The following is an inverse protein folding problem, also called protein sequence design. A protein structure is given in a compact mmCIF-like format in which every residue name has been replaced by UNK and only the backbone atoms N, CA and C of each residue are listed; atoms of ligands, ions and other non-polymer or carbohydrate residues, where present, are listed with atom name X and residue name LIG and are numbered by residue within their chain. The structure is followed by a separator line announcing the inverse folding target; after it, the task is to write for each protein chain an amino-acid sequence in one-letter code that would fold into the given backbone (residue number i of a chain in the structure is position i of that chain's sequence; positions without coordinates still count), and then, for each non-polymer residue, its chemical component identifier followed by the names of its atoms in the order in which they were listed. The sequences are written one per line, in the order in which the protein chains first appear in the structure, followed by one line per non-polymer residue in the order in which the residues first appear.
data_IF_942330310202
#
_entry.id   IF_942330310202
#
_cell.length_a   1.000
_cell.length_b   1.000
_cell.length_c   1.000
_cell.angle_alpha   90.00
_cell.angle_beta   90.00
_cell.angle_gamma   90.00
#
_symmetry.space_group_name_H-M   'P 1'
#
loop_
_entity.id
_entity.type
_entity.pdbx_description
1 polymer ?
#
# COMPACT_ATOMS: atom_id res chain seq x y z
N UNK A 1 29.24 -9.27 -1.35
CA UNK A 1 27.80 -9.79 -1.56
C UNK A 1 26.56 -8.46 -1.57
N UNK A 2 27.56 -7.55 -3.08
CA UNK A 2 26.24 -6.54 -3.00
C UNK A 2 25.10 -6.75 -4.13
N UNK A 3 23.80 -6.87 -3.78
CA UNK A 3 22.70 -7.18 -5.06
C UNK A 3 22.60 -5.67 -6.03
N UNK A 4 23.62 -5.59 -6.65
CA UNK A 4 23.42 -4.77 -7.79
C UNK A 4 21.78 -4.77 -8.36
N UNK A 5 20.60 -4.16 -8.18
CA UNK A 5 19.56 -3.73 -8.22
C UNK A 5 19.89 -3.03 -9.59
N UNK A 6 20.09 -3.68 -10.91
CA UNK A 6 19.82 -3.49 -12.13
C UNK A 6 18.34 -3.40 -12.76
N UNK A 7 17.50 -2.53 -12.26
CA UNK A 7 16.02 -2.73 -12.82
C UNK A 7 16.21 -1.53 -14.46
N UNK A 8 16.27 -1.97 -15.55
CA UNK A 8 15.68 -1.42 -16.17
C UNK A 8 14.57 -0.86 -16.34
N UNK A 9 14.05 0.41 -16.60
CA UNK A 9 12.66 1.03 -16.35
C UNK A 9 11.74 0.78 -17.41
N UNK A 10 11.82 -0.69 -18.03
CA UNK A 10 10.80 -1.14 -18.64
C UNK A 10 9.86 -2.57 -17.78
N UNK A 11 9.33 -2.50 -17.28
CA UNK A 11 8.57 -3.44 -16.76
C UNK A 11 6.93 -2.85 -16.38
N UNK A 12 6.31 -2.90 -17.64
CA UNK A 12 5.34 -2.76 -17.76
C UNK A 12 4.31 -3.71 -16.51
N UNK A 13 3.12 -2.74 -16.07
CA UNK A 13 2.06 -3.42 -14.89
C UNK A 13 2.56 -2.98 -13.79
N UNK A 14 2.78 -1.81 -12.56
CA UNK A 14 2.39 -1.77 -11.32
C UNK A 14 0.83 -2.20 -10.98
N UNK A 15 1.02 -3.49 -11.22
CA UNK A 15 -0.19 -4.18 -9.86
C UNK A 15 -0.04 -3.35 -8.97
N UNK A 16 0.27 -2.84 -8.35
CA UNK A 16 0.45 -2.43 -6.81
C UNK A 16 0.59 -1.06 -6.68
N UNK A 17 0.04 -0.06 -6.02
CA UNK A 17 0.69 1.23 -5.41
C UNK A 17 1.14 1.12 -4.47
N UNK A 18 1.26 2.34 -3.74
CA UNK A 18 1.69 2.96 -2.11
C UNK A 18 0.65 3.82 -1.80
N UNK A 19 -0.54 3.72 -0.92
CA UNK A 19 -1.08 5.04 -0.31
C UNK A 19 -0.75 5.22 0.98
N UNK A 20 -0.76 6.20 1.36
CA UNK A 20 -0.55 6.61 2.57
C UNK A 20 -1.63 6.60 3.79
N UNK A 21 -1.40 5.83 4.56
CA UNK A 21 -2.47 5.48 5.66
C UNK A 21 -2.33 6.11 6.90
N UNK A 22 -3.42 6.34 7.79
CA UNK A 22 -3.19 7.34 9.43
C UNK A 22 -3.66 6.33 10.29
N UNK A 23 -3.06 6.00 10.89
CA UNK A 23 -3.45 5.06 12.32
C UNK A 23 -4.39 5.80 13.02
N UNK A 24 -5.64 5.78 13.20
CA UNK A 24 -6.30 6.59 14.13
C UNK A 24 -6.72 6.29 15.17
N UNK A 25 -6.07 5.17 15.92
CA UNK A 25 -5.79 5.18 17.36
C UNK A 25 -4.40 6.15 17.87
N UNK A 26 -3.50 6.29 17.22
CA UNK A 26 -2.01 6.59 17.53
C UNK A 26 -1.75 7.48 16.57
N UNK A 27 -2.44 8.05 15.32
CA UNK A 27 -1.55 8.97 14.07
C UNK A 27 -0.73 8.92 13.82
N UNK A 28 -0.35 8.11 13.34
CA UNK A 28 1.24 7.52 12.81
C UNK A 28 0.54 7.21 11.43
N UNK A 29 1.71 7.78 10.53
CA UNK A 29 1.46 7.22 9.48
C UNK A 29 2.21 5.99 8.33
N UNK A 30 1.56 5.41 7.85
CA UNK A 30 2.17 4.22 7.01
C UNK A 30 1.44 3.71 5.66
N UNK A 31 3.05 3.18 5.07
CA UNK A 31 2.62 2.98 3.77
C UNK A 31 1.40 1.59 3.18
N UNK A 32 0.63 1.73 2.91
CA UNK A 32 0.13 0.56 2.50
C UNK A 32 0.06 0.36 0.66
N UNK A 33 0.53 -0.70 0.74
CA UNK A 33 -0.02 -1.21 -0.62
C UNK A 33 -1.13 -1.72 -1.39
N UNK A 34 -1.30 -1.44 -2.29
CA UNK A 34 -2.69 -1.62 -2.46
C UNK A 34 -2.78 -2.49 -4.08
N UNK A 35 -3.36 -3.46 -4.52
CA UNK A 35 -3.45 -3.99 -5.68
C UNK A 35 -4.40 -3.23 -6.34
N UNK A 36 -4.13 -2.84 -7.44
CA UNK A 36 -4.69 -2.14 -8.61
C UNK A 36 -5.69 -2.86 -9.09
N UNK A 37 -4.89 -4.64 -9.66
CA UNK A 37 -6.19 -5.11 -10.39
C UNK A 37 -7.54 -5.76 -9.87
N UNK A 38 -7.97 -5.11 -8.25
CA UNK A 38 -9.01 -5.29 -8.01
C UNK A 38 -9.93 -4.28 -7.93
N UNK A 39 -11.23 -3.44 -8.10
CA UNK A 39 -11.67 -2.56 -7.83
C UNK A 39 -12.03 -2.17 -6.16
N UNK A 40 -12.02 -2.79 -4.89
CA UNK A 40 -11.89 -2.60 -4.24
C UNK A 40 -11.01 -3.63 -3.09
N UNK A 41 -10.52 -3.61 -1.74
CA UNK A 41 -10.04 -4.44 -1.50
C UNK A 41 -10.18 -3.79 -0.14
N UNK A 42 -9.93 -4.79 0.73
CA UNK A 42 -10.27 -4.44 2.36
C UNK A 42 -8.77 -5.15 2.89
N UNK A 43 -8.47 -3.98 3.65
CA UNK A 43 -6.98 -4.41 4.48
C UNK A 43 -7.14 -4.28 5.73
N UNK A 44 -7.00 -5.19 6.76
CA UNK A 44 -6.73 -5.36 8.25
C UNK A 44 -5.32 -5.44 8.67
N UNK A 45 -5.09 -4.45 8.89
CA UNK A 45 -3.23 -4.61 9.73
C UNK A 45 -3.04 -3.84 10.86
N UNK A 46 -2.39 -4.07 11.78
CA UNK A 46 -1.80 -3.76 13.09
C UNK A 46 -1.23 -2.19 13.04
N UNK A 47 -1.18 -1.56 13.88
CA UNK A 47 -0.51 -0.21 13.85
C UNK A 47 0.88 -0.62 14.42
N UNK A 48 2.28 -0.49 14.05
CA UNK A 48 3.39 -1.39 14.15
C UNK A 48 3.55 -0.02 15.78
N UNK A 49 2.92 1.06 16.32
CA UNK A 49 3.31 2.07 17.17
C UNK A 49 2.50 1.31 18.03
N UNK A 50 0.96 1.33 18.25
CA UNK A 50 0.28 1.26 19.02
C UNK A 50 -0.63 -0.16 18.99
N UNK A 51 -0.32 -0.91 17.92
CA UNK A 51 -0.62 -2.74 17.98
C UNK A 51 -2.30 -2.79 18.30
N UNK A 52 -2.72 -1.77 17.49
CA UNK A 52 -4.02 -1.67 17.26
C UNK A 52 -4.70 -2.39 16.02
N UNK A 53 -5.52 -3.27 15.58
CA UNK A 53 -6.29 -3.69 14.53
C UNK A 53 -6.80 -2.34 14.06
N UNK A 54 -6.31 -1.93 12.61
CA UNK A 54 -7.06 -0.83 11.77
C UNK A 54 -7.26 -2.01 10.34
N UNK A 55 -8.65 -1.45 9.60
CA UNK A 55 -9.41 -1.52 8.60
C UNK A 55 -9.72 -0.51 7.66
N UNK A 56 -8.40 -0.55 7.14
CA UNK A 56 -9.03 0.02 5.52
C UNK A 56 -9.40 -0.56 4.39
N UNK A 57 -10.65 0.44 3.63
CA UNK A 57 -10.83 0.34 2.13
C UNK A 57 -10.60 1.15 1.47
N UNK A 58 -9.69 0.29 0.01
CA UNK A 58 -9.40 0.96 -0.80
C UNK A 58 -9.84 0.51 -2.15
N UNK A 59 -10.01 1.73 -2.95
CA UNK A 59 -10.57 1.13 -4.38
C UNK A 59 -9.24 1.87 -5.36
N UNK A 60 -9.42 0.63 -6.28
CA UNK A 60 -8.33 0.73 -7.12
C UNK A 60 -8.87 1.51 -8.49
N UNK A 61 -9.93 2.15 -8.36
CA UNK A 61 -11.13 2.64 -9.64
C UNK A 61 -10.45 4.32 -9.04
N UNK A 62 -9.28 4.87 -8.58
CA UNK A 62 -8.75 5.93 -7.99
C UNK A 62 -7.86 6.02 -9.00
N UNK A 63 -7.37 5.31 -9.76
CA UNK A 63 -6.40 5.51 -10.84
C UNK A 63 -6.85 6.12 -12.13
N UNK A 64 -6.83 7.37 -11.77
CA UNK A 64 -7.06 8.36 -13.43
C UNK A 64 -5.59 8.58 -13.84
N UNK A 65 -5.68 7.52 -15.42
CA UNK A 65 -4.43 7.34 -16.09
C UNK A 65 -4.23 8.93 -16.23
#
# INVERSE_FOLDING_TARGET
MELRVNAPARYIALIEIIEPIQCPYCGQMFDLAVDTSVASQRFTTDCEICCRPMRSLSNASRVKF
#
